data_IF_601071158989
#
_entry.id   IF_601071158989
#
_cell.length_a   1.000
_cell.length_b   1.000
_cell.length_c   1.000
_cell.angle_alpha   90.00
_cell.angle_beta   90.00
_cell.angle_gamma   90.00
#
_symmetry.space_group_name_H-M   'P 1'
#
loop_
_entity.id
_entity.type
_entity.pdbx_description
1 polymer ?
#
# COMPACT_ATOMS: atom_id res chain seq x y z
N UNK A 1 -1.26 23.13 -4.61
CA UNK A 1 -1.35 21.51 -5.19
C UNK A 1 -0.88 20.62 -4.29
N UNK A 2 -1.20 19.98 -3.03
CA UNK A 2 -0.57 19.39 -2.63
C UNK A 2 -1.43 18.09 -1.88
N UNK A 3 -2.68 17.83 -2.55
CA UNK A 3 -3.73 16.74 -1.86
C UNK A 3 -3.56 15.71 -2.07
N UNK A 4 -2.71 15.04 -3.66
CA UNK A 4 -2.81 14.10 -3.91
C UNK A 4 -2.06 12.76 -3.38
N UNK A 5 -0.86 13.77 -3.54
CA UNK A 5 0.46 12.91 -2.64
C UNK A 5 0.37 12.84 -1.02
N UNK A 6 -0.39 13.22 -0.97
CA UNK A 6 -0.67 13.18 0.82
C UNK A 6 -2.02 12.32 1.28
N UNK A 7 -3.01 12.19 -0.21
CA UNK A 7 -4.29 10.93 -0.06
C UNK A 7 -3.60 9.84 0.28
N UNK A 8 -2.70 9.56 -0.76
CA UNK A 8 -1.46 8.41 -1.12
C UNK A 8 -0.86 8.06 0.43
N UNK A 9 0.12 9.06 1.02
CA UNK A 9 0.82 8.50 1.58
C UNK A 9 -0.41 8.09 3.04
N UNK A 10 -1.47 8.63 3.28
CA UNK A 10 -2.46 8.11 4.30
C UNK A 10 -2.73 6.69 3.98
N UNK A 11 -3.52 6.92 2.66
CA UNK A 11 -3.59 5.40 2.70
C UNK A 11 -2.47 4.47 2.54
N UNK A 12 -1.80 4.18 2.06
CA UNK A 12 -0.42 3.53 2.04
C UNK A 12 -0.19 3.48 3.51
N UNK A 13 -0.33 4.26 4.62
CA UNK A 13 -0.03 4.25 5.90
C UNK A 13 -1.22 3.36 6.63
N UNK A 14 -2.26 3.77 5.97
CA UNK A 14 -3.62 3.01 6.92
C UNK A 14 -3.53 1.84 6.30
N UNK A 15 -3.30 0.97 5.25
CA UNK A 15 -3.27 0.10 4.18
C UNK A 15 -2.13 -0.99 5.08
N UNK A 16 -0.92 -0.23 5.77
CA UNK A 16 -0.20 -1.12 6.59
C UNK A 16 -0.48 -1.11 8.13
N UNK A 17 -1.24 -0.70 8.62
CA UNK A 17 -1.83 -0.10 9.72
C UNK A 17 -2.78 -1.55 9.64
N UNK A 18 -4.03 -1.77 8.93
CA UNK A 18 -4.75 -2.80 8.45
C UNK A 18 -4.50 -4.20 9.08
N UNK A 19 -2.93 -4.64 8.99
CA UNK A 19 -3.13 -5.83 9.19
C UNK A 19 -2.39 -5.98 11.37
N UNK A 20 -2.15 -5.01 11.87
CA UNK A 20 -1.72 -4.67 13.02
C UNK A 20 -3.14 -4.70 13.38
N UNK A 21 -4.36 -3.98 13.28
CA UNK A 21 -5.81 -4.39 14.12
C UNK A 21 -6.65 -5.55 13.72
N UNK A 22 -6.40 -5.88 12.68
CA UNK A 22 -7.44 -6.89 11.96
C UNK A 22 -6.54 -8.88 11.65
N UNK A 23 -5.11 -8.47 11.84
CA UNK A 23 -4.75 -9.62 11.40
C UNK A 23 -3.75 -10.10 13.07
N UNK A 24 -4.23 -10.35 13.61
CA UNK A 24 -3.55 -10.66 14.80
C UNK A 24 -2.81 -11.96 14.93
N UNK A 25 -2.99 -12.66 14.01
CA UNK A 25 -2.18 -14.10 13.44
C UNK A 25 -1.26 -13.64 11.97
N UNK A 26 -0.17 -14.40 12.87
CA UNK A 26 1.11 -14.62 11.49
C UNK A 26 0.73 -15.58 10.66
N UNK A 27 -0.29 -16.07 10.29
CA UNK A 27 -0.95 -17.22 9.04
C UNK A 27 -0.87 -16.82 7.39
N UNK A 28 -0.87 -17.59 6.90
CA UNK A 28 -1.12 -17.13 5.32
C UNK A 28 -1.78 -15.85 4.68
N UNK A 29 -2.97 -15.73 5.46
CA UNK A 29 -3.78 -14.84 5.49
C UNK A 29 -2.95 -13.25 5.39
N UNK A 30 -2.08 -12.64 6.38
CA UNK A 30 -1.19 -11.99 6.25
C UNK A 30 -0.08 -11.98 5.10
N UNK A 31 0.39 -12.86 4.99
CA UNK A 31 1.19 -13.09 4.13
C UNK A 31 0.89 -12.46 2.52
N UNK A 32 -0.46 -12.91 2.50
CA UNK A 32 -1.29 -12.51 1.10
C UNK A 32 -1.47 -11.15 1.29
N UNK A 33 -1.95 -10.70 2.22
CA UNK A 33 -2.08 -9.05 2.45
C UNK A 33 -0.95 -8.47 2.34
N UNK A 34 0.22 -8.64 2.81
CA UNK A 34 1.52 -7.83 2.19
C UNK A 34 1.54 -7.86 1.01
N UNK A 35 1.48 -9.25 0.71
CA UNK A 35 2.36 -9.58 -0.90
C UNK A 35 1.10 -8.35 -2.06
N UNK A 36 -0.29 -8.55 -1.62
CA UNK A 36 -0.91 -7.31 -2.41
C UNK A 36 -1.00 -5.90 -1.99
N UNK A 37 -0.50 -5.29 -1.17
CA UNK A 37 -0.37 -4.21 -0.59
C UNK A 37 0.99 -4.02 -1.21
N UNK A 38 2.13 -4.75 -0.85
CA UNK A 38 3.54 -4.01 -1.94
C UNK A 38 3.24 -4.41 -3.40
N UNK A 39 2.68 -5.31 -3.78
CA UNK A 39 2.17 -5.15 -5.36
C UNK A 39 1.39 -3.98 -5.96
N UNK A 40 0.52 -3.60 -4.88
CA UNK A 40 -0.33 -2.93 -5.56
C UNK A 40 0.47 -1.35 -5.28
N UNK A 41 1.37 -1.24 -4.62
CA UNK A 41 2.50 0.14 -4.28
C UNK A 41 3.40 0.18 -5.41
N UNK A 42 3.85 -1.23 -5.48
CA UNK A 42 4.93 -1.16 -7.24
C UNK A 42 4.73 -0.57 -8.43
N UNK A 43 3.31 -0.90 -8.84
CA UNK A 43 2.67 -0.66 -9.69
C UNK A 43 2.27 0.44 -9.78
N UNK A 44 1.85 1.28 -8.66
CA UNK A 44 1.53 2.78 -8.35
C UNK A 44 2.69 3.64 -8.89
N UNK A 45 3.83 3.08 -8.12
CA UNK A 45 5.30 3.72 -8.84
C UNK A 45 5.51 3.85 -10.16
N UNK A 46 5.70 2.17 -10.69
CA UNK A 46 5.65 2.26 -12.16
C UNK A 46 4.88 3.07 -12.96
N UNK A 47 3.64 2.64 -12.50
CA UNK A 47 2.78 3.52 -13.25
C UNK A 47 3.09 5.43 -13.71
N UNK A 48 3.43 5.53 -12.31
CA UNK A 48 3.62 7.31 -11.98
C UNK A 48 5.05 7.70 -12.87
N UNK A 49 6.33 6.63 -13.13
CA UNK A 49 6.93 6.84 -12.98
C UNK A 49 7.34 6.95 -14.61
N UNK A 50 6.61 6.11 -15.57
CA UNK A 50 6.10 7.14 -17.32
C UNK A 50 5.77 7.61 -17.17
N UNK A 51 4.60 8.68 -16.19
CA UNK A 51 4.17 10.25 -16.52
C UNK A 51 5.09 10.93 -16.58
N UNK A 52 6.30 10.60 -15.90
CA UNK A 52 7.75 11.89 -15.45
C UNK A 52 8.67 11.52 -16.81
N UNK A 53 8.42 10.67 -17.77
CA UNK A 53 9.47 10.69 -19.19
C UNK A 53 8.97 11.06 -20.39
#
# INVERSE_FOLDING_TARGET
MCSMRSVEFVAVLTAMLVPFVALKTSDLSTYLYWTAVVSAYLAHIAYRRWEVE
#
